data_IF_205638661239
#
_entry.id   IF_205638661239
#
_cell.length_a   1.000
_cell.length_b   1.000
_cell.length_c   1.000
_cell.angle_alpha   90.00
_cell.angle_beta   90.00
_cell.angle_gamma   90.00
#
_symmetry.space_group_name_H-M   'P 1'
#
loop_
_entity.id
_entity.type
_entity.pdbx_description
1 polymer ?
#
# COMPACT_ATOMS: atom_id res chain seq x y z
N UNK A 1 0.58 -8.60 25.94
CA UNK A 1 -1.42 -8.59 25.55
C UNK A 1 -1.91 -7.11 25.22
N UNK A 2 -1.23 -5.49 25.65
CA UNK A 2 -1.11 -4.73 24.64
C UNK A 2 -1.52 -4.30 23.43
N UNK A 3 -0.64 -5.07 22.46
CA UNK A 3 -0.52 -5.26 21.43
C UNK A 3 -1.12 -5.55 20.90
N UNK A 4 -1.92 -6.74 21.15
CA UNK A 4 -2.72 -7.80 20.31
C UNK A 4 -4.62 -6.73 20.60
N UNK A 5 -4.84 -6.00 21.49
CA UNK A 5 -5.88 -5.36 21.91
C UNK A 5 -5.66 -4.15 21.19
N UNK A 6 -4.49 -3.44 21.12
CA UNK A 6 -4.64 -2.02 19.98
C UNK A 6 -4.54 -2.72 18.57
N UNK A 7 -3.87 -3.61 17.87
CA UNK A 7 -3.91 -4.44 16.75
C UNK A 7 -5.86 -4.45 16.23
N UNK A 8 -6.67 -5.60 17.28
CA UNK A 8 -7.45 -5.26 17.01
C UNK A 8 -8.53 -4.44 16.93
N UNK A 9 -8.23 -3.01 17.51
CA UNK A 9 -8.61 -1.78 17.33
C UNK A 9 -8.20 -1.08 15.88
N UNK A 10 -7.26 -1.11 15.46
CA UNK A 10 -6.86 -0.58 14.08
C UNK A 10 -7.67 -1.47 12.94
N UNK A 11 -7.79 -2.71 13.11
CA UNK A 11 -8.60 -3.15 12.62
C UNK A 11 -10.48 -2.69 12.21
N UNK A 12 -10.54 -2.36 13.64
CA UNK A 12 -12.01 -2.31 13.52
C UNK A 12 -11.98 -0.59 12.87
N UNK A 13 -11.14 0.43 13.64
CA UNK A 13 -10.92 1.58 12.59
C UNK A 13 -10.73 1.46 11.23
N UNK A 14 -10.37 0.01 10.98
CA UNK A 14 -10.15 0.00 9.35
C UNK A 14 -8.86 0.35 8.71
N UNK A 15 -8.04 0.33 9.45
CA UNK A 15 -6.62 0.47 9.20
C UNK A 15 -5.43 -0.89 9.39
N UNK A 16 -6.38 -1.83 8.87
CA UNK A 16 -5.16 -2.90 8.46
C UNK A 16 -4.27 -3.11 8.05
N UNK A 17 -3.60 -2.25 7.21
CA UNK A 17 -2.49 -2.12 6.67
C UNK A 17 -1.25 -1.91 7.69
N UNK A 18 -1.73 -0.38 8.32
CA UNK A 18 -1.16 0.24 9.47
C UNK A 18 -0.83 -1.20 11.18
N UNK A 19 -2.39 -1.81 10.74
CA UNK A 19 -2.39 -2.79 12.07
C UNK A 19 -1.14 -4.12 11.94
N UNK A 20 -1.02 -4.63 10.58
CA UNK A 20 -0.18 -5.55 10.11
C UNK A 20 1.25 -4.74 10.23
N UNK A 21 1.75 -3.55 9.87
CA UNK A 21 2.76 -2.96 9.83
C UNK A 21 3.19 -2.83 11.10
N UNK A 22 2.08 -2.18 12.28
CA UNK A 22 2.81 -2.42 13.68
C UNK A 22 3.08 -3.80 13.87
N UNK A 23 2.44 -4.89 13.70
CA UNK A 23 2.78 -6.04 14.52
C UNK A 23 4.53 -6.01 13.68
N UNK A 24 4.72 -6.34 12.84
CA UNK A 24 6.16 -6.35 12.11
C UNK A 24 7.09 -5.27 12.73
N UNK A 25 6.68 -4.12 13.09
CA UNK A 25 7.83 -3.36 13.28
C UNK A 25 7.94 -3.86 15.39
N UNK A 26 7.03 -4.20 16.06
CA UNK A 26 6.90 -4.59 17.09
C UNK A 26 7.76 -5.67 17.19
N UNK A 27 8.14 -7.20 16.23
CA UNK A 27 8.69 -8.21 16.40
C UNK A 27 10.04 -7.94 15.65
N UNK A 28 10.51 -6.78 14.82
CA UNK A 28 11.95 -6.70 14.43
C UNK A 28 12.46 -5.40 15.39
N UNK A 29 13.70 -6.14 15.98
CA UNK A 29 14.44 -4.91 16.61
C UNK A 29 15.04 -3.84 15.97
N UNK A 30 15.41 -4.08 14.66
CA UNK A 30 15.76 -2.63 13.81
C UNK A 30 14.62 -1.34 14.42
N UNK A 31 13.43 -1.71 14.14
CA UNK A 31 12.84 -0.40 14.69
C UNK A 31 13.02 -0.07 16.21
N UNK A 32 13.68 -0.35 17.04
CA UNK A 32 14.22 0.24 18.98
C UNK A 32 14.76 1.18 18.39
N UNK A 33 15.75 1.08 17.72
CA UNK A 33 17.15 2.33 17.18
C UNK A 33 16.04 4.22 16.45
N UNK A 34 14.78 3.45 16.24
CA UNK A 34 14.06 4.93 15.74
C UNK A 34 13.06 5.55 16.35
N UNK A 35 13.26 7.01 16.93
CA UNK A 35 12.17 7.42 17.42
C UNK A 35 10.50 7.16 17.34
N UNK A 36 9.95 7.37 18.14
CA UNK A 36 8.50 7.06 18.17
C UNK A 36 8.03 7.97 17.07
N UNK A 37 8.24 8.53 17.02
CA UNK A 37 7.79 9.85 16.12
C UNK A 37 7.96 9.70 14.14
N UNK A 38 9.22 9.11 14.24
CA UNK A 38 9.70 8.32 12.89
C UNK A 38 8.78 6.87 12.61
N UNK A 39 8.93 6.01 13.84
CA UNK A 39 8.18 4.94 13.78
C UNK A 39 6.43 4.98 12.99
N UNK A 40 6.00 6.13 14.10
CA UNK A 40 4.43 6.38 13.59
C UNK A 40 4.25 6.61 12.76
N UNK A 41 5.20 8.08 11.59
CA UNK A 41 5.38 8.19 10.16
C UNK A 41 5.37 6.97 9.40
N UNK A 42 6.11 6.14 9.73
CA UNK A 42 6.06 5.09 8.92
C UNK A 42 4.90 4.90 8.62
N UNK A 43 4.08 4.36 9.88
CA UNK A 43 2.72 3.87 10.10
C UNK A 43 2.01 4.28 9.44
N UNK A 44 1.96 5.51 9.34
CA UNK A 44 0.43 6.53 8.88
C UNK A 44 1.28 6.32 7.46
N UNK A 45 2.06 6.41 6.95
CA UNK A 45 2.64 6.42 5.19
C UNK A 45 1.91 5.20 4.48
N UNK A 46 2.52 3.81 5.28
CA UNK A 46 1.84 2.91 4.78
C UNK A 46 0.80 2.56 4.58
N UNK A 47 -0.31 3.17 5.69
CA UNK A 47 -1.87 3.15 5.32
C UNK A 47 -2.29 4.08 4.48
N UNK A 48 -1.70 5.18 4.36
CA UNK A 48 -2.17 6.12 3.02
C UNK A 48 -1.92 5.74 2.36
N UNK A 49 -0.53 5.15 1.54
CA UNK A 49 -0.35 4.75 0.74
C UNK A 49 -1.16 3.47 0.16
N UNK A 50 -1.75 2.69 0.72
CA UNK A 50 -2.59 1.61 0.29
C UNK A 50 -3.85 2.26 0.43
N UNK A 51 -4.14 3.16 1.07
CA UNK A 51 -5.60 3.80 0.60
C UNK A 51 -5.74 4.40 -0.69
N UNK A 52 -4.91 5.18 -0.95
CA UNK A 52 -4.33 5.64 -2.52
C UNK A 52 -4.36 5.10 -3.56
N UNK A 53 -3.81 3.88 -3.19
CA UNK A 53 -3.58 2.93 -4.41
C UNK A 53 -5.21 1.94 -4.11
N UNK A 54 -5.76 1.53 -3.13
CA UNK A 54 -6.97 1.04 -3.04
C UNK A 54 -8.33 2.06 -3.63
N UNK A 55 -7.97 3.02 -3.58
CA UNK A 55 -9.00 4.23 -4.55
C UNK A 55 -8.73 4.49 -5.67
N UNK A 56 -7.11 4.47 -6.51
CA UNK A 56 -6.99 4.12 -7.50
C UNK A 56 -7.19 3.00 -8.68
N UNK A 57 -7.75 1.73 -7.91
CA UNK A 57 -8.01 0.82 -8.39
C UNK A 57 -9.10 0.40 -8.68
N UNK A 58 -9.82 1.21 -7.41
CA UNK A 58 -11.65 1.68 -7.99
C UNK A 58 -11.87 2.18 -8.84
N UNK A 59 -11.14 3.18 -9.43
CA UNK A 59 -11.26 4.25 -10.09
C UNK A 59 -11.06 3.77 -11.54
N UNK A 60 -9.92 3.13 -11.78
CA UNK A 60 -10.01 2.14 -12.66
C UNK A 60 -11.15 1.47 -13.34
N UNK A 61 -11.10 0.28 -12.46
CA UNK A 61 -12.30 -0.38 -12.15
C UNK A 61 -13.66 0.04 -12.74
N UNK A 62 -14.09 1.52 -12.54
CA UNK A 62 -15.31 2.27 -12.37
C UNK A 62 -15.40 2.51 -14.03
N UNK A 63 -13.75 2.92 -14.33
CA UNK A 63 -14.23 3.57 -15.71
C UNK A 63 -14.04 2.53 -16.77
N UNK A 64 -14.44 1.35 -16.86
CA UNK A 64 -15.10 0.66 -17.89
C UNK A 64 -13.96 0.17 -18.93
N UNK A 65 -12.63 -0.17 -18.85
CA UNK A 65 -11.77 -0.13 -19.91
C UNK A 65 -11.83 -1.60 -20.44
N UNK A 66 -12.32 -1.13 -22.28
CA UNK A 66 -12.66 -2.43 -22.92
C UNK A 66 -11.48 -3.39 -22.40
N UNK A 67 -10.27 -3.19 -22.34
CA UNK A 67 -9.36 -4.08 -21.93
C UNK A 67 -9.03 -4.16 -20.13
N UNK A 68 -9.32 -4.96 -19.38
CA UNK A 68 -9.20 -4.66 -17.98
C UNK A 68 -7.71 -4.66 -17.40
N UNK A 69 -7.23 -5.27 -18.18
CA UNK A 69 -5.67 -5.67 -18.48
C UNK A 69 -4.39 -4.44 -18.83
N UNK A 70 -4.63 -3.40 -19.57
CA UNK A 70 -4.78 -2.20 -19.90
C UNK A 70 -3.85 -0.98 -18.89
N UNK A 71 -4.20 -1.51 -17.90
CA UNK A 71 -3.98 -0.09 -16.76
C UNK A 71 -3.08 -1.06 -15.49
N UNK A 72 -2.01 -1.12 -15.81
CA UNK A 72 -0.61 -0.41 -15.29
C UNK A 72 0.63 -0.59 -15.89
N UNK A 73 0.97 -1.77 -16.81
CA UNK A 73 2.17 -1.97 -17.34
C UNK A 73 2.19 -1.55 -19.30
N UNK A 74 0.88 -0.90 -19.74
CA UNK A 74 0.83 -0.73 -20.90
C UNK A 74 1.49 0.37 -20.75
N UNK A 75 1.40 1.39 -20.39
CA UNK A 75 2.30 3.03 -20.53
C UNK A 75 3.96 2.71 -21.13
N UNK A 76 4.20 1.46 -20.70
CA UNK A 76 5.40 0.95 -21.33
C UNK A 76 5.94 0.29 -22.37
N UNK A 77 4.73 0.10 -22.90
CA UNK A 77 4.77 -1.21 -24.01
C UNK A 77 4.72 0.05 -25.46
N UNK A 78 3.52 0.83 -25.61
CA UNK A 78 3.19 1.57 -26.94
C UNK A 78 4.79 2.40 -27.11
N UNK A 79 5.55 2.50 -26.27
CA UNK A 79 6.86 3.13 -26.53
C UNK A 79 7.93 2.33 -27.04
N UNK A 80 7.32 0.60 -26.47
CA UNK A 80 8.66 -0.22 -27.44
C UNK A 80 8.24 -0.55 -28.75
N UNK A 81 7.02 -0.64 -29.18
CA UNK A 81 7.00 -0.88 -30.78
C UNK A 81 6.56 0.08 -31.87
N UNK A 82 6.96 1.20 -31.15
CA UNK A 82 7.44 2.37 -32.39
C UNK A 82 8.61 2.24 -32.92
N UNK A 83 9.77 1.32 -32.42
CA UNK A 83 11.25 1.11 -32.88
C UNK A 83 11.46 -0.15 -32.97
N UNK A 84 10.87 -1.11 -33.63
CA UNK A 84 11.46 -2.43 -33.83
C UNK A 84 10.31 -3.12 -35.12
N UNK A 85 10.15 -2.55 -36.10
CA UNK A 85 9.53 -3.61 -36.97
C UNK A 85 10.77 -3.95 -37.88
N UNK A 86 10.45 -5.53 -38.02
CA UNK A 86 12.10 -6.39 -38.81
C UNK A 86 11.68 -5.36 -40.47
#
# INVERSE_FOLDING_TARGET
>A
MLNETTVTKLHEMKLSTMAQAFRDQTKDSNFSNMSFEERFGMLVDIEWSNRKSNRLIRLIKKADYAFNDACRRCINFCVWDAGNTP
#
